data_IF_068175296553
#
_entry.id   IF_068175296553
#
_cell.length_a   1.000
_cell.length_b   1.000
_cell.length_c   1.000
_cell.angle_alpha   90.00
_cell.angle_beta   90.00
_cell.angle_gamma   90.00
#
_symmetry.space_group_name_H-M   'P 1'
#
loop_
_entity.id
_entity.type
_entity.pdbx_description
1 polymer ?
#
# COMPACT_ATOMS: atom_id res chain seq x y z
N UNK A 1 -49.57 -19.15 -18.50
CA UNK A 1 -48.61 -18.96 -16.92
C UNK A 1 -47.67 -18.21 -17.59
N UNK A 2 -47.62 -16.92 -17.34
CA UNK A 2 -46.54 -15.87 -17.74
C UNK A 2 -44.82 -16.31 -17.42
N UNK A 3 -44.46 -15.95 -18.77
CA UNK A 3 -42.99 -16.86 -18.13
C UNK A 3 -42.20 -15.26 -18.36
N UNK A 4 -41.70 -14.64 -16.77
CA UNK A 4 -40.99 -13.75 -16.38
C UNK A 4 -39.46 -13.71 -16.94
N UNK A 5 -39.81 -12.51 -18.06
CA UNK A 5 -38.31 -12.47 -19.06
C UNK A 5 -37.33 -11.58 -17.78
N UNK A 6 -36.69 -12.35 -17.70
CA UNK A 6 -35.49 -11.46 -16.95
C UNK A 6 -34.73 -10.21 -17.69
N UNK A 7 -34.91 -9.24 -17.03
CA UNK A 7 -34.34 -7.76 -17.98
C UNK A 7 -32.98 -8.63 -17.72
N UNK A 8 -32.23 -8.56 -18.99
CA UNK A 8 -30.81 -8.68 -19.24
C UNK A 8 -30.40 -7.06 -18.88
N UNK A 9 -29.05 -7.27 -18.65
CA UNK A 9 -28.19 -6.19 -18.12
C UNK A 9 -28.08 -5.23 -19.11
N UNK A 10 -27.58 -4.19 -19.03
CA UNK A 10 -27.30 -3.14 -19.91
C UNK A 10 -26.39 -3.52 -21.02
N UNK A 11 -26.08 -2.91 -22.61
CA UNK A 11 -25.33 -2.79 -23.46
C UNK A 11 -24.09 -3.44 -23.36
N UNK A 12 -24.00 -4.68 -23.57
CA UNK A 12 -23.19 -5.68 -23.38
C UNK A 12 -21.72 -5.40 -23.16
N UNK A 13 -20.88 -5.46 -22.14
CA UNK A 13 -20.03 -4.68 -21.86
C UNK A 13 -18.91 -5.94 -22.73
N UNK A 14 -17.90 -5.05 -23.57
CA UNK A 14 -16.79 -5.61 -24.11
C UNK A 14 -15.17 -6.05 -22.95
N UNK A 15 -15.30 -7.06 -22.94
CA UNK A 15 -13.85 -7.53 -22.32
C UNK A 15 -12.56 -6.89 -22.94
N UNK A 16 -11.97 -6.47 -22.10
CA UNK A 16 -10.60 -5.78 -22.35
C UNK A 16 -9.93 -6.90 -22.36
N UNK A 17 -8.70 -6.75 -23.27
CA UNK A 17 -7.03 -7.55 -22.97
C UNK A 17 -6.17 -6.80 -22.04
N UNK A 18 -5.92 -7.76 -20.99
CA UNK A 18 -5.20 -7.06 -19.85
C UNK A 18 -3.97 -8.36 -20.30
N UNK A 19 -2.54 -7.90 -19.42
CA UNK A 19 -1.47 -8.77 -19.33
C UNK A 19 -1.72 -9.00 -17.16
N UNK A 20 -1.54 -10.55 -16.59
CA UNK A 20 -0.40 -10.44 -16.07
C UNK A 20 1.25 -10.74 -15.85
N UNK A 21 1.61 -9.26 -15.48
CA UNK A 21 3.06 -8.96 -15.61
C UNK A 21 3.57 -9.97 -14.38
N UNK A 22 4.90 -10.84 -14.40
CA UNK A 22 5.82 -11.06 -13.92
C UNK A 22 7.38 -10.84 -14.04
N UNK A 23 8.24 -10.28 -13.33
CA UNK A 23 8.19 -10.11 -11.89
C UNK A 23 7.55 -8.87 -11.71
N UNK A 24 6.41 -8.49 -10.72
CA UNK A 24 6.12 -7.82 -10.20
C UNK A 24 6.72 -6.60 -10.34
N UNK A 25 8.46 -6.34 -9.83
CA UNK A 25 9.02 -5.05 -9.54
C UNK A 25 9.19 -4.41 -11.23
N UNK A 26 9.30 -5.29 -12.67
CA UNK A 26 9.80 -4.76 -13.77
C UNK A 26 8.35 -4.22 -14.36
N UNK A 27 7.23 -4.25 -13.51
CA UNK A 27 5.51 -4.10 -14.39
C UNK A 27 5.80 -2.53 -14.51
N UNK A 28 6.31 -1.62 -14.15
CA UNK A 28 6.26 -0.11 -14.46
C UNK A 28 4.95 0.48 -13.06
N UNK A 29 5.50 1.61 -13.59
CA UNK A 29 4.51 2.29 -13.00
C UNK A 29 2.68 2.35 -12.33
N UNK A 30 2.38 1.46 -13.42
CA UNK A 30 1.12 1.48 -13.05
C UNK A 30 -0.27 2.42 -13.23
N UNK A 31 -1.37 2.48 -12.30
CA UNK A 31 -2.00 3.75 -12.01
C UNK A 31 -2.07 4.10 -10.86
N UNK A 32 -1.84 5.38 -10.44
CA UNK A 32 -1.35 6.05 -9.29
C UNK A 32 -2.77 6.10 -8.11
N UNK A 33 -4.18 5.74 -9.26
CA UNK A 33 -5.30 5.43 -8.21
C UNK A 33 -5.35 4.41 -7.36
N UNK A 34 -4.48 3.62 -7.86
CA UNK A 34 -4.31 2.00 -6.76
C UNK A 34 -3.78 2.94 -5.54
N UNK A 35 -3.21 3.76 -5.07
CA UNK A 35 -2.32 4.07 -4.06
C UNK A 35 -3.60 5.33 -3.28
N UNK A 36 -4.08 6.37 -4.40
CA UNK A 36 -4.87 7.19 -3.92
C UNK A 36 -5.83 6.95 -3.01
N UNK A 37 -7.22 6.54 -4.08
CA UNK A 37 -8.16 6.00 -3.75
C UNK A 37 -8.31 5.30 -2.33
N UNK A 38 -6.90 4.70 -2.24
CA UNK A 38 -7.06 4.03 -1.11
C UNK A 38 -6.91 4.60 0.25
N UNK A 39 -5.83 5.94 0.10
CA UNK A 39 -5.88 6.56 0.68
C UNK A 39 -6.77 7.58 1.39
N UNK A 40 -7.42 8.01 0.36
CA UNK A 40 -9.00 8.32 0.46
C UNK A 40 -9.76 7.50 1.26
N UNK A 41 -10.07 6.69 1.13
CA UNK A 41 -10.89 5.55 1.85
C UNK A 41 -10.49 5.37 3.38
N UNK A 42 -8.87 5.43 3.60
CA UNK A 42 -8.56 5.77 4.83
C UNK A 42 -8.37 7.00 5.48
N UNK A 43 -9.25 8.12 4.68
CA UNK A 43 -9.42 9.30 5.59
C UNK A 43 -8.39 10.07 5.22
N UNK A 44 -7.44 9.88 4.38
CA UNK A 44 -6.60 11.06 3.84
C UNK A 44 -6.79 11.92 3.21
N UNK A 45 -6.48 13.27 3.41
CA UNK A 45 -6.86 15.00 2.81
C UNK A 45 -5.95 14.69 1.48
N UNK A 46 -6.75 15.07 0.67
CA UNK A 46 -5.87 15.26 -1.01
C UNK A 46 -5.75 16.67 -0.78
N UNK A 47 -4.84 17.01 -0.72
CA UNK A 47 -3.98 18.66 -1.02
C UNK A 47 -3.46 19.03 -2.41
N UNK A 48 -4.19 18.09 -3.58
CA UNK A 48 -3.49 18.41 -4.55
C UNK A 48 -3.65 19.88 -5.23
N UNK A 49 -2.69 20.47 -5.98
CA UNK A 49 -3.33 21.99 -6.41
C UNK A 49 -3.84 21.23 -7.99
N UNK A 50 -5.11 22.31 -8.64
CA UNK A 50 -5.71 21.79 -9.63
C UNK A 50 -4.26 22.06 -11.09
N UNK A 51 -4.38 20.72 -11.34
CA UNK A 51 -3.63 20.17 -12.42
C UNK A 51 -2.06 20.04 -12.30
N UNK A 52 -1.64 19.64 -10.59
CA UNK A 52 -0.83 19.69 -10.31
C UNK A 52 0.09 18.29 -10.01
N UNK A 53 0.88 17.80 -9.03
CA UNK A 53 1.43 16.64 -8.88
C UNK A 53 0.33 16.57 -7.80
N UNK A 54 0.61 14.73 -7.58
CA UNK A 54 -0.35 14.53 -6.29
C UNK A 54 0.31 14.43 -4.65
N UNK A 55 -0.98 15.23 -3.75
CA UNK A 55 -0.11 15.58 -2.67
C UNK A 55 -1.42 14.95 -1.83
N UNK A 56 -0.88 14.45 -0.63
CA UNK A 56 -1.99 13.64 0.35
C UNK A 56 -1.18 13.88 1.40
N UNK A 57 -2.20 14.25 2.60
CA UNK A 57 -1.99 14.03 4.40
C UNK A 57 -2.38 13.47 4.57
N UNK A 58 -2.02 13.01 5.92
CA UNK A 58 -2.51 11.94 6.96
C UNK A 58 -3.43 12.32 7.93
N UNK A 59 -4.56 11.30 8.15
CA UNK A 59 -5.79 12.34 9.14
C UNK A 59 -4.91 12.71 10.38
N UNK A 60 -3.53 12.76 10.62
CA UNK A 60 -3.30 13.18 12.01
C UNK A 60 -2.53 14.25 11.28
N UNK A 61 -1.98 14.31 10.38
CA UNK A 61 -1.43 15.46 9.52
C UNK A 61 0.04 15.22 10.04
N UNK A 62 0.96 14.08 10.29
CA UNK A 62 2.12 14.18 10.48
C UNK A 62 2.85 13.60 9.03
N UNK A 63 2.14 12.84 8.52
CA UNK A 63 2.55 12.13 6.96
C UNK A 63 2.33 12.80 5.89
N UNK A 64 2.94 13.13 5.04
CA UNK A 64 2.38 13.77 3.73
C UNK A 64 3.21 12.41 2.36
N UNK A 65 2.55 12.43 1.56
CA UNK A 65 2.55 11.14 0.55
C UNK A 65 2.36 12.74 -0.84
N UNK A 66 3.51 12.67 -2.08
CA UNK A 66 3.46 13.20 -3.28
C UNK A 66 4.25 12.65 -4.42
N UNK A 67 3.39 12.61 -5.61
CA UNK A 67 3.44 12.03 -6.25
C UNK A 67 4.10 13.46 -7.62
N UNK A 68 5.07 13.07 -7.99
CA UNK A 68 5.51 14.26 -9.16
C UNK A 68 6.69 13.76 -9.88
N UNK A 69 6.30 13.37 -11.19
CA UNK A 69 6.31 12.26 -12.42
C UNK A 69 7.41 14.08 -13.48
N UNK A 70 7.23 15.07 -13.15
CA UNK A 70 8.05 15.90 -13.80
C UNK A 70 9.51 16.55 -13.01
N UNK A 71 9.58 16.03 -11.89
CA UNK A 71 10.45 16.37 -11.29
C UNK A 71 11.81 15.73 -11.47
N UNK A 72 12.98 16.09 -11.23
CA UNK A 72 14.36 14.96 -11.36
C UNK A 72 15.31 14.87 -10.07
N UNK A 73 14.98 13.83 -9.69
CA UNK A 73 14.31 12.14 -9.62
C UNK A 73 13.08 12.82 -9.46
N UNK A 74 12.06 12.17 -10.46
CA UNK A 74 10.50 12.01 -9.72
C UNK A 74 10.17 10.73 -9.74
N UNK A 75 8.90 10.92 -8.55
CA UNK A 75 8.09 9.45 -8.76
C UNK A 75 7.56 9.87 -7.40
N UNK A 76 7.64 9.06 -6.10
CA UNK A 76 7.12 9.15 -4.96
C UNK A 76 7.51 9.66 -4.20
N UNK A 77 7.19 10.93 -3.31
CA UNK A 77 8.15 11.50 -1.76
C UNK A 77 6.88 10.95 -0.47
N UNK A 78 7.38 10.53 0.50
CA UNK A 78 6.83 9.75 1.36
C UNK A 78 7.66 10.48 2.51
N UNK A 79 6.99 12.09 3.19
CA UNK A 79 7.38 11.88 4.22
C UNK A 79 6.95 12.59 5.80
N UNK A 80 7.45 12.36 7.20
CA UNK A 80 6.95 12.90 8.34
C UNK A 80 7.92 13.83 8.82
N UNK A 81 6.97 14.53 9.64
CA UNK A 81 7.38 15.79 10.57
C UNK A 81 8.12 14.89 11.80
N UNK A 82 8.87 15.31 12.43
CA UNK A 82 9.59 14.93 13.90
C UNK A 82 8.35 15.48 14.39
N UNK A 83 7.71 14.61 15.67
CA UNK A 83 6.83 14.88 16.31
C UNK A 83 7.38 13.85 18.00
N UNK A 84 7.44 14.57 18.98
CA UNK A 84 8.17 14.64 20.42
C UNK A 84 9.46 13.76 20.35
N UNK A 85 9.02 12.28 20.45
CA UNK A 85 10.34 11.30 20.44
C UNK A 85 10.16 10.82 19.23
N UNK A 86 9.52 10.74 17.96
CA UNK A 86 10.19 10.42 16.87
C UNK A 86 10.52 11.48 15.69
N UNK A 87 11.67 10.61 15.45
CA UNK A 87 11.87 11.38 14.40
C UNK A 87 11.65 12.07 12.87
N UNK A 88 12.20 12.95 12.34
CA UNK A 88 11.79 12.76 10.84
C UNK A 88 12.01 11.93 10.01
N UNK A 89 11.65 10.98 8.99
CA UNK A 89 11.70 10.28 8.14
C UNK A 89 11.41 10.63 6.76
N UNK A 90 11.65 10.04 6.02
CA UNK A 90 11.43 9.91 4.39
C UNK A 90 11.24 8.65 3.80
N UNK A 91 11.04 8.36 2.67
CA UNK A 91 11.29 7.37 1.41
C UNK A 91 10.82 8.40 0.34
N UNK A 92 11.97 7.97 -0.85
CA UNK A 92 11.81 8.39 -2.20
C UNK A 92 11.82 7.27 -3.03
N UNK A 93 10.93 7.00 -3.76
CA UNK A 93 10.94 6.35 -4.89
C UNK A 93 10.17 6.71 -6.23
N UNK A 94 10.98 6.10 -7.60
CA UNK A 94 10.76 6.42 -8.75
C UNK A 94 9.49 5.95 -9.10
N UNK A 95 9.37 6.71 -10.10
CA UNK A 95 8.30 6.74 -10.90
C UNK A 95 8.01 5.32 -11.19
N UNK A 96 8.49 4.58 -11.91
CA UNK A 96 8.63 3.33 -12.42
C UNK A 96 7.99 2.39 -11.40
N UNK A 97 8.43 2.55 -10.42
CA UNK A 97 8.32 1.78 -9.06
C UNK A 97 7.17 1.13 -9.38
N UNK A 98 6.19 -0.25 -9.45
CA UNK A 98 5.34 -0.35 -9.43
C UNK A 98 4.38 -0.21 -8.10
N UNK A 99 2.73 0.69 -8.54
CA UNK A 99 1.81 0.87 -7.36
C UNK A 99 2.10 0.25 -6.19
N UNK A 100 1.89 -1.56 -7.05
CA UNK A 100 1.69 -2.31 -5.86
C UNK A 100 2.40 -2.46 -4.76
N UNK A 101 4.47 -2.42 -5.18
CA UNK A 101 5.20 -2.09 -3.89
C UNK A 101 4.67 -0.50 -3.18
N UNK A 102 4.42 0.39 -4.12
CA UNK A 102 4.27 1.52 -3.23
C UNK A 102 3.00 1.37 -2.41
N UNK A 103 2.17 0.81 -2.40
CA UNK A 103 1.00 -0.02 -1.77
C UNK A 103 0.96 -0.74 -0.48
N UNK A 104 2.24 -1.19 -0.60
CA UNK A 104 2.51 -2.30 0.62
C UNK A 104 3.02 -1.57 2.07
N UNK A 105 3.91 -0.13 1.28
CA UNK A 105 4.02 0.71 2.36
C UNK A 105 3.06 1.18 2.87
N UNK A 106 2.36 1.82 1.68
CA UNK A 106 1.49 3.23 2.39
C UNK A 106 0.13 2.34 2.60
N UNK A 107 -0.18 1.08 2.84
CA UNK A 107 -1.49 0.53 3.41
C UNK A 107 -0.53 0.10 4.52
N UNK A 108 1.00 -0.03 5.30
CA UNK A 108 1.40 0.02 6.14
C UNK A 108 1.14 1.31 7.27
N UNK A 109 0.90 2.76 6.85
CA UNK A 109 1.07 3.82 7.13
C UNK A 109 -0.60 3.74 7.84
N UNK A 110 -1.79 3.07 7.41
CA UNK A 110 -3.04 3.07 7.86
C UNK A 110 -3.57 2.03 8.90
N UNK A 111 -2.41 1.09 8.92
CA UNK A 111 -2.70 -0.35 9.57
C UNK A 111 -1.88 -0.14 11.53
N UNK A 112 -2.81 -0.32 12.53
CA UNK A 112 -1.89 -0.26 13.83
C UNK A 112 -0.52 -1.05 13.41
N UNK A 113 0.49 -0.69 14.53
CA UNK A 113 1.87 -0.84 14.35
C UNK A 113 1.73 -2.37 15.33
N UNK A 114 2.04 -3.62 14.84
CA UNK A 114 2.66 -4.72 14.98
C UNK A 114 3.17 -4.84 16.42
N UNK A 115 2.90 -5.32 17.70
CA UNK A 115 4.16 -5.07 18.75
C UNK A 115 5.13 -6.52 18.64
N UNK A 116 4.79 -6.90 17.65
CA UNK A 116 6.19 -7.50 17.00
C UNK A 116 7.46 -7.22 16.39
N UNK A 117 8.58 -7.09 16.78
CA UNK A 117 9.71 -6.92 16.16
C UNK A 117 10.13 -6.62 14.44
N UNK A 118 10.03 -5.65 14.11
CA UNK A 118 9.92 -6.02 12.35
C UNK A 118 10.81 -6.65 12.08
N UNK A 119 10.62 -7.35 10.94
CA UNK A 119 12.05 -8.04 10.31
C UNK A 119 11.94 -7.75 8.61
N UNK A 120 12.83 -7.19 8.20
CA UNK A 120 12.96 -6.99 6.80
C UNK A 120 13.35 -7.76 5.81
N UNK A 121 14.15 -8.70 6.74
CA UNK A 121 14.79 -9.72 5.33
C UNK A 121 14.03 -11.08 5.55
N UNK A 122 12.96 -11.25 6.24
CA UNK A 122 12.21 -12.44 6.59
C UNK A 122 11.51 -12.79 5.06
N UNK A 123 11.01 -11.70 4.62
CA UNK A 123 10.06 -11.82 3.30
C UNK A 123 10.58 -11.98 2.42
N UNK A 124 11.78 -11.33 2.37
CA UNK A 124 12.61 -11.98 0.96
C UNK A 124 13.08 -13.15 1.32
N UNK A 125 13.47 -13.46 2.34
CA UNK A 125 14.18 -14.83 2.55
C UNK A 125 13.02 -16.12 1.90
N UNK A 126 11.60 -15.91 2.89
CA UNK A 126 10.97 -16.83 2.52
C UNK A 126 10.37 -17.04 1.12
N UNK A 127 10.75 -16.00 -0.04
CA UNK A 127 10.47 -15.56 -1.10
C UNK A 127 11.74 -16.27 -2.04
N UNK A 128 12.33 -16.78 -1.20
CA UNK A 128 13.69 -17.74 -2.13
C UNK A 128 14.99 -16.34 -2.44
N UNK A 129 15.07 -15.10 -1.92
CA UNK A 129 15.78 -14.22 -2.59
C UNK A 129 17.40 -14.65 -1.67
N UNK A 130 18.18 -14.38 -2.57
CA UNK A 130 19.96 -15.06 -2.28
C UNK A 130 19.89 -13.67 -1.66
N UNK A 131 20.72 -13.76 0.06
CA UNK A 131 20.78 -12.92 0.68
C UNK A 131 22.72 -13.03 0.82
N UNK A 132 23.15 -11.99 0.90
CA UNK A 132 24.48 -11.65 1.37
C UNK A 132 24.63 -10.96 2.26
N UNK A 133 25.77 -11.14 3.43
CA UNK A 133 26.11 -10.19 4.28
C UNK A 133 27.76 -10.21 3.78
N UNK A 134 27.94 -8.90 4.70
CA UNK A 134 29.44 -8.13 3.71
C UNK A 134 29.86 -7.41 5.29
N UNK A 135 30.69 -7.61 6.59
CA UNK A 135 30.51 -6.80 7.82
C UNK A 135 29.46 -6.27 7.99
N UNK A 136 29.51 -4.90 7.53
CA UNK A 136 27.90 -3.93 7.99
C UNK A 136 27.19 -3.90 7.22
N UNK A 137 27.36 -4.51 5.47
CA UNK A 137 26.01 -4.39 4.24
C UNK A 137 25.59 -5.55 4.30
N UNK A 138 24.28 -5.64 4.11
CA UNK A 138 23.14 -6.56 4.24
C UNK A 138 22.67 -6.15 2.38
N UNK A 139 22.79 -7.42 1.84
CA UNK A 139 22.37 -7.26 0.23
C UNK A 139 21.16 -8.92 0.18
N UNK A 140 20.07 -8.53 -0.22
CA UNK A 140 19.25 -9.59 -0.88
C UNK A 140 18.92 -9.15 -2.32
N UNK A 141 19.00 -10.57 -2.99
CA UNK A 141 19.00 -10.07 -4.64
C UNK A 141 17.57 -11.34 -5.11
N UNK A 142 16.66 -10.93 -5.91
CA UNK A 142 15.28 -11.41 -6.07
C UNK A 142 16.26 -13.02 -6.91
N UNK A 143 15.43 -14.13 -7.01
CA UNK A 143 15.38 -15.39 -7.76
C UNK A 143 16.27 -14.90 -9.32
N UNK A 144 15.34 -14.11 -9.65
CA UNK A 144 15.39 -13.81 -11.19
C UNK A 144 16.89 -12.61 -11.85
N UNK A 145 17.58 -12.37 -10.37
CA UNK A 145 18.28 -11.19 -10.25
C UNK A 145 18.04 -9.22 -11.15
N UNK A 146 16.51 -9.16 -11.02
CA UNK A 146 15.93 -7.78 -11.03
C UNK A 146 15.72 -7.21 -10.68
N UNK A 147 15.08 -7.21 -8.93
CA UNK A 147 15.33 -6.67 -8.04
C UNK A 147 15.76 -6.97 -6.87
N UNK A 148 16.21 -5.76 -5.53
CA UNK A 148 17.35 -6.19 -4.74
C UNK A 148 16.56 -5.17 -3.51
N UNK A 149 17.24 -5.29 -2.48
CA UNK A 149 17.49 -4.69 -1.23
C UNK A 149 18.21 -4.78 -0.43
N UNK A 150 19.00 -3.59 -0.79
CA UNK A 150 19.92 -3.50 0.77
C UNK A 150 20.18 -2.21 1.93
N UNK A 151 20.76 -2.40 2.76
CA UNK A 151 21.13 -1.99 3.58
C UNK A 151 22.87 -1.59 4.44
N UNK A 152 22.91 -0.77 4.02
CA UNK A 152 24.59 -0.35 4.11
C UNK A 152 24.75 0.87 5.83
N UNK A 153 25.58 0.54 6.17
CA UNK A 153 25.97 1.35 7.61
C UNK A 153 27.45 1.48 7.35
N UNK A 154 27.74 2.72 7.55
CA UNK A 154 29.13 3.38 7.15
C UNK A 154 29.75 3.67 8.50
N UNK A 155 31.00 3.84 8.82
CA UNK A 155 31.96 3.29 9.80
C UNK A 155 31.04 4.45 11.03
N UNK A 156 30.76 5.82 10.06
CA UNK A 156 30.34 6.86 11.56
C UNK A 156 29.34 6.49 11.64
N UNK A 157 28.56 5.21 11.57
CA UNK A 157 27.01 4.84 11.85
C UNK A 157 25.67 5.51 10.93
N UNK A 158 26.01 5.87 9.80
CA UNK A 158 24.79 6.88 9.28
C UNK A 158 24.31 4.90 8.29
N UNK A 159 23.15 5.07 8.68
CA UNK A 159 22.49 3.75 7.74
C UNK A 159 21.75 3.92 6.59
N UNK A 160 21.79 3.67 5.46
CA UNK A 160 20.90 3.67 4.19
C UNK A 160 19.98 2.51 3.79
N UNK A 161 18.76 2.57 3.66
CA UNK A 161 18.29 1.16 3.23
C UNK A 161 18.24 1.75 1.48
N UNK A 162 18.22 1.02 0.76
CA UNK A 162 18.38 1.42 -0.83
C UNK A 162 17.74 -0.10 -1.47
N UNK A 163 17.00 0.24 -2.09
CA UNK A 163 16.27 -0.69 -3.31
C UNK A 163 16.20 -0.13 -4.35
N UNK A 164 16.00 -1.46 -5.68
CA UNK A 164 15.36 -0.57 -6.85
C UNK A 164 15.01 -2.45 -7.77
N UNK A 165 14.63 -2.21 -8.72
CA UNK A 165 14.91 -2.61 -9.63
C UNK A 165 15.17 -2.49 -11.23
N UNK A 166 16.14 -3.21 -11.96
CA UNK A 166 16.64 -3.16 -13.36
C UNK A 166 16.38 -3.96 -14.04
N UNK A 167 16.10 -3.88 -15.59
CA UNK A 167 16.55 -4.34 -16.46
C UNK A 167 17.69 -4.40 -17.56
N UNK A 168 17.79 -5.25 -18.67
CA UNK A 168 19.03 -4.94 -19.66
C UNK A 168 18.48 -3.91 -20.24
N UNK A 169 17.13 -3.65 -20.43
CA UNK A 169 16.68 -2.33 -21.47
C UNK A 169 16.34 -0.73 -21.15
N UNK A 170 16.75 -0.93 -19.95
CA UNK A 170 16.80 0.19 -18.76
C UNK A 170 15.39 0.55 -18.24
N UNK A 171 14.80 -0.28 -17.84
CA UNK A 171 13.47 -0.44 -17.30
C UNK A 171 13.86 -0.49 -15.52
N UNK A 172 13.96 0.41 -15.24
CA UNK A 172 14.18 0.33 -13.77
C UNK A 172 13.58 1.67 -12.48
N UNK A 173 13.98 1.45 -11.52
CA UNK A 173 13.53 2.22 -10.65
C UNK A 173 14.49 2.23 -9.37
N UNK A 174 14.51 3.10 -8.56
CA UNK A 174 14.75 2.83 -7.33
C UNK A 174 14.46 3.38 -6.00
N UNK A 175 14.37 2.95 -4.42
CA UNK A 175 13.75 3.25 -3.20
C UNK A 175 14.81 3.23 -2.29
N UNK A 176 14.88 5.16 -1.88
CA UNK A 176 15.71 5.35 -0.88
C UNK A 176 15.10 6.00 0.34
N UNK A 177 15.22 5.25 1.86
CA UNK A 177 14.77 5.68 2.78
C UNK A 177 15.79 5.89 3.66
N UNK A 178 15.31 7.06 4.60
CA UNK A 178 16.15 7.33 5.56
C UNK A 178 16.84 6.62 6.47
N UNK A 179 17.87 6.71 7.33
CA UNK A 179 18.03 5.78 8.30
C UNK A 179 16.89 5.90 9.75
N UNK A 180 16.27 6.82 9.96
CA UNK A 180 15.03 6.76 10.77
C UNK A 180 13.92 6.83 10.29
N UNK A 181 13.67 5.77 9.28
CA UNK A 181 12.25 5.53 8.77
C UNK A 181 12.04 4.15 9.32
N UNK A 182 10.52 3.97 10.04
CA UNK A 182 10.26 3.01 11.00
C UNK A 182 10.07 1.54 10.24
N UNK A 183 11.30 0.54 10.95
CA UNK A 183 11.27 -0.52 10.46
C UNK A 183 9.75 -1.37 9.91
N UNK A 184 8.90 -1.31 10.50
CA UNK A 184 7.61 -1.63 9.85
C UNK A 184 6.92 -1.53 8.67
N UNK A 185 7.37 -0.19 7.88
CA UNK A 185 7.35 0.31 7.14
C UNK A 185 8.23 -0.02 6.03
N UNK A 186 9.59 -0.15 6.50
CA UNK A 186 10.66 -0.76 5.40
C UNK A 186 10.20 -2.67 5.33
N UNK A 187 9.80 -2.93 6.25
CA UNK A 187 9.37 -4.63 6.45
C UNK A 187 7.99 -4.73 5.12
N UNK A 188 6.96 -3.80 5.53
CA UNK A 188 5.86 -3.27 4.55
C UNK A 188 6.67 -3.32 3.12
N UNK A 189 7.44 -2.53 2.97
CA UNK A 189 8.34 -2.71 1.22
C UNK A 189 8.88 -3.73 0.81
N UNK A 190 9.24 -4.64 2.00
CA UNK A 190 10.20 -5.88 1.55
C UNK A 190 9.36 -6.51 1.09
N UNK A 191 8.17 -7.12 1.71
CA UNK A 191 6.91 -8.02 1.34
C UNK A 191 6.32 -7.64 0.43
N UNK A 192 5.78 -6.55 0.00
CA UNK A 192 5.48 -6.02 -1.47
C UNK A 192 6.23 -6.26 -2.68
N UNK A 193 8.00 -6.05 -2.03
CA UNK A 193 9.00 -6.35 -3.29
C UNK A 193 8.84 -7.43 -3.59
N UNK A 194 9.14 -8.07 -2.45
CA UNK A 194 9.61 -9.72 -2.74
C UNK A 194 7.99 -10.70 -3.52
N UNK A 195 6.84 -10.23 -3.28
CA UNK A 195 5.70 -10.54 -3.65
C UNK A 195 5.63 -11.27 -4.95
N UNK A 196 5.40 -12.38 -4.94
CA UNK A 196 5.72 -13.32 -6.43
C UNK A 196 3.92 -13.37 -7.31
N UNK A 197 2.98 -12.83 -6.70
CA UNK A 197 2.06 -12.41 -7.24
C UNK A 197 2.02 -11.56 -8.58
N UNK A 198 1.28 -11.67 -9.82
CA UNK A 198 1.72 -11.20 -10.96
C UNK A 198 1.22 -9.83 -10.53
N UNK A 199 0.88 -8.87 -11.89
CA UNK A 199 0.73 -7.75 -11.50
C UNK A 199 -0.44 -7.08 -12.68
N UNK A 200 -1.78 -6.60 -12.88
CA UNK A 200 -2.33 -6.40 -14.07
C UNK A 200 -1.88 -5.28 -14.81
N UNK A 201 -1.77 -5.25 -15.92
CA UNK A 201 -1.89 -4.14 -16.71
C UNK A 201 -2.22 -4.11 -18.06
N UNK A 202 -3.00 -2.90 -18.20
CA UNK A 202 -3.69 -2.84 -19.61
C UNK A 202 -2.64 -2.82 -21.09
N UNK A 203 -3.51 -3.61 -22.05
CA UNK A 203 -2.29 -3.51 -23.50
C UNK A 203 -1.83 -1.91 -23.39
N UNK A 204 -0.50 -2.32 -24.01
CA UNK A 204 0.16 -0.92 -24.21
C UNK A 204 0.71 -0.57 -23.10
N UNK A 205 0.35 -1.01 -21.69
CA UNK A 205 1.14 -0.48 -20.71
C UNK A 205 2.31 -1.55 -20.20
N UNK A 206 2.52 -2.55 -20.40
CA UNK A 206 3.78 -3.64 -20.03
C UNK A 206 4.99 -2.73 -20.45
N UNK A 207 5.96 -2.82 -19.60
CA UNK A 207 7.54 -2.14 -20.21
C UNK A 207 7.75 -3.24 -21.32
N UNK A 208 8.86 -3.20 -22.25
CA UNK A 208 9.31 -3.72 -23.03
C UNK A 208 10.33 -4.66 -22.21
N UNK A 209 10.45 -5.80 -21.82
CA UNK A 209 11.84 -6.61 -20.57
C UNK A 209 11.68 -8.02 -21.61
N UNK A 210 12.88 -8.24 -21.85
CA UNK A 210 13.66 -9.64 -21.54
C UNK A 210 13.10 -10.63 -20.37
N UNK A 211 13.03 -10.01 -19.40
CA UNK A 211 12.77 -10.59 -18.04
C UNK A 211 11.34 -10.52 -17.64
N UNK A 212 10.41 -10.42 -18.56
CA UNK A 212 9.18 -10.05 -18.11
C UNK A 212 8.41 -10.82 -18.75
N UNK A 213 7.58 -11.87 -18.56
CA UNK A 213 6.55 -12.64 -18.90
C UNK A 213 5.11 -12.59 -18.55
N UNK A 214 4.56 -12.80 -19.75
CA UNK A 214 3.23 -11.78 -19.52
C UNK A 214 2.37 -12.85 -19.80
N UNK A 215 1.09 -12.64 -19.25
CA UNK A 215 -0.09 -13.94 -19.67
C UNK A 215 -1.21 -13.46 -19.78
N UNK A 216 -1.98 -13.40 -20.57
CA UNK A 216 -3.08 -12.54 -21.62
C UNK A 216 -4.22 -13.44 -20.96
N UNK A 217 -4.82 -12.28 -20.26
CA UNK A 217 -6.12 -12.04 -19.89
C UNK A 217 -7.23 -11.14 -20.12
N UNK A 218 -8.34 -11.61 -20.69
CA UNK A 218 -9.63 -11.00 -21.15
C UNK A 218 -10.45 -10.34 -19.24
N UNK A 219 -10.43 -9.13 -19.23
CA UNK A 219 -11.20 -8.34 -18.32
C UNK A 219 -12.59 -7.82 -18.37
N UNK A 220 -13.72 -8.00 -17.80
CA UNK A 220 -14.45 -7.05 -18.38
C UNK A 220 -14.07 -5.53 -16.87
N UNK A 221 -14.82 -4.45 -17.64
CA UNK A 221 -14.13 -3.29 -16.69
C UNK A 221 -15.01 -2.97 -15.40
N UNK A 222 -16.18 -3.75 -15.60
CA UNK A 222 -16.80 -4.01 -14.25
C UNK A 222 -16.24 -5.11 -13.29
N UNK A 223 -15.66 -6.02 -13.77
CA UNK A 223 -14.39 -6.42 -13.09
C UNK A 223 -13.46 -5.95 -12.28
N UNK A 224 -12.99 -5.26 -13.26
CA UNK A 224 -11.79 -4.23 -12.30
C UNK A 224 -12.36 -3.50 -11.56
N UNK A 225 -13.64 -3.03 -11.36
CA UNK A 225 -14.37 -1.47 -11.00
C UNK A 225 -14.47 -2.65 -9.39
N UNK A 226 -14.86 -3.70 -9.82
CA UNK A 226 -15.45 -4.55 -8.26
C UNK A 226 -14.16 -5.03 -7.39
N UNK A 227 -13.20 -4.79 -8.15
CA UNK A 227 -11.92 -5.21 -7.11
C UNK A 227 -11.48 -4.12 -6.69
N UNK A 228 -11.60 -2.64 -7.54
CA UNK A 228 -11.05 -1.70 -6.78
C UNK A 228 -12.05 -1.21 -6.17
N UNK A 229 -13.28 -1.52 -5.84
CA UNK A 229 -14.16 -0.78 -4.82
C UNK A 229 -13.99 -2.05 -3.96
N UNK A 230 -14.15 -3.26 -4.40
CA UNK A 230 -13.53 -4.49 -2.56
C UNK A 230 -12.41 -3.79 -2.12
N UNK A 231 -11.29 -3.23 -2.73
CA UNK A 231 -9.88 -2.64 -2.01
C UNK A 231 -10.31 -1.05 -1.63
N UNK A 232 -11.14 -0.53 -1.62
CA UNK A 232 -11.79 0.68 -1.13
C UNK A 232 -12.67 0.34 0.19
N UNK A 233 -13.55 -0.72 -0.04
CA UNK A 233 -14.91 -0.74 0.90
C UNK A 233 -14.06 -1.69 2.31
N UNK A 234 -12.69 -2.27 2.02
CA UNK A 234 -12.00 -3.02 3.35
C UNK A 234 -11.35 -2.37 3.62
N UNK A 235 -10.64 -0.72 2.82
CA UNK A 235 -10.20 0.31 3.52
C UNK A 235 -11.38 1.10 4.43
N UNK A 236 -12.38 1.44 4.17
CA UNK A 236 -13.14 1.73 5.04
C UNK A 236 -14.07 1.92 6.18
N UNK A 237 -14.19 0.25 5.83
CA UNK A 237 -14.29 -0.81 6.96
C UNK A 237 -13.24 -1.01 8.39
N UNK A 238 -12.22 -0.67 8.09
CA UNK A 238 -11.16 -1.05 8.92
C UNK A 238 -10.50 0.60 9.10
N UNK A 239 -11.01 1.49 8.75
CA UNK A 239 -10.82 2.55 8.88
C UNK A 239 -12.39 2.83 10.20
N UNK A 240 -13.42 2.39 9.32
CA UNK A 240 -14.75 2.43 10.65
C UNK A 240 -14.30 1.47 12.16
N UNK A 241 -13.96 0.33 12.03
CA UNK A 241 -13.56 -0.30 12.84
C UNK A 241 -12.81 0.63 13.88
N UNK A 242 -11.53 1.29 13.52
CA UNK A 242 -10.65 1.81 14.53
C UNK A 242 -11.06 2.76 14.95
N UNK A 243 -12.04 3.67 14.28
CA UNK A 243 -13.00 4.78 15.09
C UNK A 243 -13.63 4.25 16.03
N UNK A 244 -14.77 3.41 15.99
CA UNK A 244 -15.78 2.82 16.57
C UNK A 244 -15.22 2.15 18.03
N UNK A 245 -13.79 1.41 17.92
CA UNK A 245 -13.06 1.05 19.17
C UNK A 245 -12.71 2.41 20.22
N UNK A 246 -12.82 3.42 19.30
CA UNK A 246 -11.90 5.03 20.09
C UNK A 246 -12.81 5.89 20.70
N UNK A 247 -14.52 5.28 20.13
CA UNK A 247 -15.24 6.17 20.88
C UNK A 247 -15.14 5.59 22.30
N UNK A 248 -14.98 6.57 23.45
CA UNK A 248 -15.99 5.82 24.66
C UNK A 248 -17.36 5.73 24.79
N UNK A 249 -17.69 4.43 24.79
CA UNK A 249 -19.15 3.80 25.56
C UNK A 249 -19.74 5.02 26.03
N UNK A 250 -21.14 5.43 25.40
CA UNK A 250 -21.93 6.08 26.50
C UNK A 250 -22.36 5.61 27.84
N UNK A 251 -21.82 5.81 28.60
CA UNK A 251 -22.07 4.92 30.06
C UNK A 251 -23.76 4.96 30.27
N UNK A 252 -24.37 3.87 29.86
CA UNK A 252 -25.98 3.73 29.73
C UNK A 252 -26.03 3.45 30.96
N UNK A 253 -26.23 5.08 32.25
CA UNK A 253 -27.01 4.91 33.31
C UNK A 253 -28.01 4.15 33.48
N UNK A 254 -28.03 3.19 34.78
CA UNK A 254 -29.26 2.38 34.70
C UNK A 254 -30.14 3.64 35.03
N UNK A 255 -31.59 3.66 34.74
CA UNK A 255 -32.85 4.20 35.34
C UNK A 255 -32.98 3.76 36.38
N UNK A 256 -33.29 4.26 37.74
CA UNK A 256 -33.69 3.57 38.84
C UNK A 256 -34.95 2.75 38.46
N UNK A 257 -35.39 1.62 39.12
CA UNK A 257 -36.64 1.12 38.96
C UNK A 257 -37.34 1.92 39.97
N UNK A 258 -38.27 2.57 39.98
CA UNK A 258 -39.44 2.92 40.99
C UNK A 258 -39.86 1.72 41.34
N UNK A 259 -39.63 1.17 42.96
CA UNK A 259 -39.54 0.39 43.93
C UNK A 259 -41.23 0.82 44.03
N UNK A 260 -42.05 -0.43 43.90
CA UNK A 260 -43.43 -0.53 44.26
C UNK A 260 -44.13 -0.68 46.06
N UNK A 261 -44.35 0.54 46.35
CA UNK A 261 -44.68 0.04 48.02
C UNK A 261 -45.45 -0.88 48.24
N UNK A 262 -45.01 -1.78 49.59
CA UNK A 262 -46.25 -2.51 50.08
C UNK A 262 -47.93 -2.05 50.14
N UNK A 263 -48.66 -2.49 49.88
CA UNK A 263 -49.84 -2.71 50.31
C UNK A 263 -49.91 -3.05 52.00
N UNK A 264 -50.41 -1.94 52.90
CA UNK A 264 -51.04 -2.27 54.08
C UNK A 264 -52.26 -3.02 54.23
N UNK A 265 -52.48 -4.10 54.70
CA UNK A 265 -53.51 -4.60 54.93
C UNK A 265 -54.03 -4.12 56.61
N UNK A 266 -55.31 -3.62 56.35
CA UNK A 266 -56.28 -3.37 58.19
C UNK A 266 -56.78 -4.74 58.06
N UNK A 267 -56.16 -4.14 59.83
CA UNK A 267 -57.77 -4.62 60.92
C UNK A 267 -58.32 -3.46 61.42
#
# INVERSE_FOLDING_TARGET
MRQAQWQGWGPGEQAEQHYLVEPRALAGGGDIRHVSEFLRACGWRDTSKKSGPLAMESPDRTVRLSYDPYTQPGGWMIRSTARGRQPEWWAVIGRQAPVEIIAGLTDALTRPRSAHAPNVWVPLEEQRWHTRFEGRHYTATSPDGSAWMHFRQDADGNALWWSGARDEQGNGWTAQFAPSTPMHLVQAFSTALASPEPVMRPRGRVPHSTKIRTTSVSVLPSQLGAWQQARIAAARAATWARHSVRSPDPRTTPRPHAGAGPFRARR
#
